data_IF_740997380361
#
_entry.id   IF_740997380361
#
_cell.length_a   1.000
_cell.length_b   1.000
_cell.length_c   1.000
_cell.angle_alpha   90.00
_cell.angle_beta   90.00
_cell.angle_gamma   90.00
#
_symmetry.space_group_name_H-M   'P 1'
#
loop_
_entity.id
_entity.type
_entity.pdbx_description
1 polymer ?
#
# COMPACT_ATOMS: atom_id res chain seq x y z
N UNK A 1 44.52 0.29 44.42
CA UNK A 1 44.25 0.76 43.37
C UNK A 1 42.38 0.08 43.02
N UNK A 2 41.59 0.88 42.95
CA UNK A 2 40.26 0.29 42.04
C UNK A 2 40.05 0.20 40.75
N UNK A 3 40.16 -0.81 39.75
CA UNK A 3 39.84 -0.23 38.39
C UNK A 3 38.59 -0.62 38.05
N UNK A 4 37.31 0.18 38.16
CA UNK A 4 36.05 -0.41 37.65
C UNK A 4 36.62 -0.80 36.57
N UNK A 5 35.79 -2.06 36.37
CA UNK A 5 35.22 -2.96 35.73
C UNK A 5 33.37 -2.21 35.01
N UNK A 6 33.41 -1.07 34.20
CA UNK A 6 32.56 -0.60 33.89
C UNK A 6 31.40 -1.67 32.82
N UNK A 7 30.62 -2.30 33.25
CA UNK A 7 29.89 -2.87 32.00
C UNK A 7 29.26 -2.19 31.13
N UNK A 8 29.41 -2.85 30.30
CA UNK A 8 28.57 -2.25 29.00
C UNK A 8 27.10 -2.43 28.85
N UNK A 9 26.15 -1.78 29.04
CA UNK A 9 24.90 -1.91 28.75
C UNK A 9 24.32 -2.82 27.37
N UNK A 10 23.43 -3.82 27.77
CA UNK A 10 23.02 -4.50 26.84
C UNK A 10 22.11 -4.03 25.69
N UNK A 11 22.84 -4.56 24.27
CA UNK A 11 21.93 -3.75 23.44
C UNK A 11 20.02 -4.01 24.00
N UNK A 12 19.34 -2.95 23.54
CA UNK A 12 18.03 -2.44 24.26
C UNK A 12 17.25 -3.87 22.86
N UNK A 13 16.71 -4.88 23.73
CA UNK A 13 16.05 -5.78 23.46
C UNK A 13 14.84 -4.63 22.93
N UNK A 14 14.44 -4.65 21.95
CA UNK A 14 13.19 -3.80 21.02
C UNK A 14 11.76 -4.42 21.71
N UNK A 15 11.42 -3.84 22.87
CA UNK A 15 10.36 -4.69 23.16
C UNK A 15 9.32 -4.16 21.81
N UNK A 16 8.63 -5.38 21.44
CA UNK A 16 8.14 -5.09 20.11
C UNK A 16 6.74 -4.72 20.84
N UNK A 17 6.44 -3.32 20.09
CA UNK A 17 5.38 -2.74 20.78
C UNK A 17 4.08 -3.73 20.55
N UNK A 18 2.91 -3.21 21.44
CA UNK A 18 1.78 -3.84 21.53
C UNK A 18 0.81 -3.80 19.93
N UNK A 19 0.78 -5.45 19.71
CA UNK A 19 0.55 -5.37 18.21
C UNK A 19 -1.29 -4.52 17.75
N UNK A 20 -0.69 -3.67 16.74
CA UNK A 20 -1.91 -2.43 16.57
C UNK A 20 -3.03 -3.23 16.30
N UNK A 21 -4.15 -2.98 17.12
CA UNK A 21 -5.53 -3.24 17.24
C UNK A 21 -6.20 -3.87 16.14
N UNK A 22 -7.33 -4.60 16.08
CA UNK A 22 -7.72 -5.01 14.68
C UNK A 22 -8.59 -4.12 14.28
N UNK A 23 -8.29 -3.93 12.48
CA UNK A 23 -8.92 -3.58 11.83
C UNK A 23 -10.37 -3.32 12.48
N UNK A 24 -10.70 -1.89 11.97
CA UNK A 24 -12.21 -1.81 12.44
C UNK A 24 -12.65 -2.33 11.80
N UNK A 25 -14.59 -2.70 12.46
CA UNK A 25 -15.22 -3.24 11.47
C UNK A 25 -15.79 -2.59 10.48
N UNK A 26 -15.98 -0.95 10.86
CA UNK A 26 -16.08 0.18 9.68
C UNK A 26 -15.45 0.18 8.17
N UNK A 27 -14.43 -0.80 8.35
CA UNK A 27 -13.26 -0.35 7.09
C UNK A 27 -13.91 -1.28 6.06
N UNK A 28 -14.86 -1.23 4.72
CA UNK A 28 -15.32 -1.97 3.93
C UNK A 28 -14.20 -2.79 3.27
N UNK A 29 -14.52 -3.81 2.75
CA UNK A 29 -14.21 -4.80 2.19
C UNK A 29 -13.03 -4.37 1.29
N UNK A 30 -12.94 -3.62 0.01
CA UNK A 30 -12.37 -3.19 -0.35
C UNK A 30 -10.86 -2.23 0.51
N UNK A 31 -11.47 -1.63 1.57
CA UNK A 31 -10.23 -1.12 2.63
C UNK A 31 -9.61 -2.15 2.83
N UNK A 32 -9.79 -3.10 3.68
CA UNK A 32 -9.02 -3.75 4.20
C UNK A 32 -8.59 -4.79 2.86
N UNK A 33 -8.62 -4.96 1.80
CA UNK A 33 -7.95 -5.56 1.01
C UNK A 33 -6.54 -5.12 0.84
N UNK A 34 -6.47 -3.80 1.09
CA UNK A 34 -4.91 -2.82 0.95
C UNK A 34 -4.13 -2.91 2.03
N UNK A 35 -5.35 -2.68 3.20
CA UNK A 35 -4.41 -2.57 4.68
C UNK A 35 -4.33 -3.96 4.96
N UNK A 36 -4.25 -4.90 5.06
CA UNK A 36 -4.24 -6.42 5.27
C UNK A 36 -2.71 -6.63 4.95
N UNK A 37 -2.27 -6.72 3.53
CA UNK A 37 -1.34 -6.44 3.69
C UNK A 37 -0.42 -5.77 3.79
N UNK A 38 -0.47 -4.27 4.15
CA UNK A 38 0.34 -3.28 4.79
C UNK A 38 0.96 -3.62 6.27
N UNK A 39 -0.40 -4.06 7.03
CA UNK A 39 -0.41 -4.55 8.59
C UNK A 39 0.73 -5.73 8.86
N UNK A 40 0.57 -6.80 7.32
CA UNK A 40 1.26 -8.10 7.61
C UNK A 40 2.93 -7.76 7.25
N UNK A 41 3.20 -6.92 6.49
CA UNK A 41 4.81 -6.63 6.04
C UNK A 41 5.21 -5.70 7.42
N UNK A 42 4.35 -4.55 7.71
CA UNK A 42 4.40 -3.88 8.64
C UNK A 42 5.12 -4.47 10.10
N UNK A 43 3.99 -6.10 10.41
CA UNK A 43 4.43 -7.21 11.49
C UNK A 43 5.57 -8.09 10.94
N UNK A 44 6.24 -7.85 9.65
CA UNK A 44 7.17 -8.72 9.69
C UNK A 44 8.33 -8.10 9.37
N UNK A 45 8.26 -7.12 8.97
CA UNK A 45 9.21 -6.17 8.88
C UNK A 45 10.62 -6.01 10.22
N UNK A 46 10.12 -6.28 11.15
CA UNK A 46 10.50 -6.05 12.70
C UNK A 46 10.40 -4.17 13.00
N UNK A 47 10.07 -3.56 11.98
CA UNK A 47 9.67 -2.03 12.31
C UNK A 47 9.18 -1.38 13.50
N UNK A 48 9.36 -0.85 14.40
CA UNK A 48 8.19 0.13 15.28
C UNK A 48 7.59 0.89 14.83
N UNK A 49 6.78 1.00 15.81
CA UNK A 49 5.45 2.01 14.94
C UNK A 49 6.50 3.24 15.09
N UNK A 50 7.50 3.69 15.70
CA UNK A 50 8.35 5.32 16.08
C UNK A 50 9.27 4.56 14.96
N UNK A 51 9.44 3.69 14.16
CA UNK A 51 10.47 3.75 13.37
C UNK A 51 9.34 4.15 12.08
N UNK A 52 8.36 4.57 12.26
CA UNK A 52 7.21 4.54 10.69
C UNK A 52 7.25 6.19 11.02
N UNK A 53 7.18 6.42 12.18
CA UNK A 53 6.91 7.85 12.50
C UNK A 53 8.08 8.94 11.93
N UNK A 54 9.45 8.17 12.57
CA UNK A 54 10.39 8.81 12.18
C UNK A 54 10.83 8.95 10.55
N UNK A 55 10.74 7.67 9.84
CA UNK A 55 10.63 7.81 8.46
C UNK A 55 9.53 7.87 7.81
N UNK A 56 8.71 8.54 8.37
CA UNK A 56 7.29 8.76 6.88
C UNK A 56 6.90 10.27 7.37
N UNK A 57 7.45 10.76 8.61
CA UNK A 57 7.29 12.34 9.14
C UNK A 57 5.71 12.32 9.26
N UNK A 58 5.04 11.48 10.13
CA UNK A 58 3.68 11.49 10.32
C UNK A 58 3.63 11.05 12.07
N UNK A 59 2.58 11.66 12.42
CA UNK A 59 2.19 11.63 13.84
C UNK A 59 2.11 9.99 14.42
N UNK A 60 2.47 9.33 15.34
CA UNK A 60 1.82 7.83 16.01
C UNK A 60 0.97 7.93 15.80
N UNK A 61 -0.19 8.66 16.04
CA UNK A 61 -1.44 8.89 16.43
C UNK A 61 -1.91 8.30 14.73
N UNK A 62 -1.57 9.12 14.39
CA UNK A 62 -2.34 9.35 12.70
C UNK A 62 -1.56 8.14 11.73
N UNK A 63 -0.38 7.38 12.07
CA UNK A 63 -0.29 6.33 12.04
C UNK A 63 -0.54 5.09 12.20
N UNK A 64 -1.36 5.01 13.39
CA UNK A 64 -1.94 4.10 14.31
C UNK A 64 -3.15 3.59 13.84
N UNK A 65 -4.11 5.58 13.22
CA UNK A 65 -5.71 5.53 13.01
C UNK A 65 -4.86 4.46 11.37
N UNK A 66 -4.56 5.10 10.69
CA UNK A 66 -4.21 4.32 9.30
C UNK A 66 -3.95 3.11 9.67
N UNK A 67 -2.98 2.43 10.48
CA UNK A 67 -3.28 0.56 10.44
C UNK A 67 -4.44 0.02 11.19
N UNK A 68 -4.86 1.02 11.74
CA UNK A 68 -6.51 0.13 12.37
C UNK A 68 -7.26 0.89 11.12
N UNK A 69 -7.58 1.32 10.08
CA UNK A 69 -8.54 1.68 9.15
C UNK A 69 -9.86 2.64 10.04
N UNK A 70 -9.15 2.76 11.02
CA UNK A 70 -10.49 3.46 12.16
C UNK A 70 -10.63 5.42 10.98
N UNK A 71 -11.92 5.79 11.37
CA UNK A 71 -12.36 7.21 10.99
C UNK A 71 -11.92 7.40 9.53
N UNK A 72 -11.58 9.12 9.15
CA UNK A 72 -12.20 9.00 7.59
C UNK A 72 -10.49 8.31 6.62
N UNK A 73 -11.33 7.88 5.34
CA UNK A 73 -10.24 7.06 4.87
C UNK A 73 -9.53 8.34 4.49
N UNK A 74 -8.03 7.34 4.57
CA UNK A 74 -6.91 8.03 4.15
C UNK A 74 -6.93 9.12 3.22
N UNK A 75 -6.06 10.21 3.18
CA UNK A 75 -5.46 10.57 1.87
C UNK A 75 -4.29 9.58 1.39
N UNK A 76 -3.84 9.72 -0.18
CA UNK A 76 -2.65 8.83 -0.42
C UNK A 76 -1.33 9.23 0.19
N UNK A 77 -0.95 10.64 0.45
CA UNK A 77 0.37 10.65 0.87
C UNK A 77 0.34 10.28 2.22
N UNK A 78 -0.39 9.91 3.20
CA UNK A 78 0.46 9.21 4.63
C UNK A 78 0.38 8.08 3.88
N UNK A 79 -0.79 7.08 3.04
CA UNK A 79 -0.41 5.58 2.29
C UNK A 79 0.79 5.56 1.84
N UNK A 80 1.00 6.24 0.88
CA UNK A 80 2.31 6.07 0.19
C UNK A 80 3.31 6.37 1.03
N UNK A 81 3.71 7.20 2.03
CA UNK A 81 4.94 7.36 2.73
C UNK A 81 5.31 6.14 3.54
N UNK A 82 3.67 5.86 3.89
CA UNK A 82 3.74 4.25 4.82
C UNK A 82 4.26 2.78 3.73
N UNK A 83 3.84 3.04 2.84
CA UNK A 83 4.12 1.63 2.34
C UNK A 83 5.37 2.11 1.29
N UNK A 84 5.85 3.05 1.18
CA UNK A 84 7.45 3.21 0.60
C UNK A 84 8.20 3.08 1.85
N UNK A 85 7.90 3.47 3.15
CA UNK A 85 8.94 2.80 3.86
C UNK A 85 8.96 1.27 4.41
N UNK A 86 7.59 0.69 3.94
CA UNK A 86 7.67 -0.97 3.94
C UNK A 86 8.32 -1.74 2.96
N UNK A 87 8.56 -0.71 1.86
CA UNK A 87 8.84 -1.53 0.24
C UNK A 87 8.04 -1.92 -0.04
N UNK A 88 7.04 -1.58 0.05
CA UNK A 88 5.71 -2.05 -0.77
C UNK A 88 5.44 -1.78 -2.17
N UNK A 89 5.26 -2.19 -3.26
CA UNK A 89 5.16 -1.97 -4.47
C UNK A 89 3.79 -0.55 -4.61
N UNK A 90 4.06 0.10 -5.29
CA UNK A 90 2.91 1.37 -5.14
C UNK A 90 2.38 1.30 -6.18
N UNK A 91 2.19 1.08 -7.42
CA UNK A 91 1.23 0.58 -8.03
C UNK A 91 0.18 -0.38 -8.07
N UNK A 92 0.26 -1.17 -7.75
CA UNK A 92 -0.67 -2.29 -7.33
C UNK A 92 -1.51 -1.73 -5.78
N UNK A 93 -0.87 -0.83 -5.03
CA UNK A 93 -1.24 -0.54 -4.24
C UNK A 93 -1.86 0.87 -3.95
N UNK A 94 -1.53 1.62 -5.02
CA UNK A 94 -2.41 2.77 -5.41
C UNK A 94 -3.44 2.47 -6.15
N UNK A 95 -3.91 1.06 -7.04
CA UNK A 95 -5.07 0.46 -7.49
C UNK A 95 -5.88 0.10 -6.52
N UNK A 96 -5.76 -0.65 -5.52
CA UNK A 96 -5.99 -1.26 -4.31
C UNK A 96 -7.33 -0.14 -3.27
N UNK A 97 -5.82 1.02 -3.49
CA UNK A 97 -6.52 2.17 -2.32
C UNK A 97 -7.44 2.64 -3.32
N UNK A 98 -7.43 3.20 -4.73
CA UNK A 98 -8.09 3.87 -5.20
C UNK A 98 -9.41 3.30 -5.22
N UNK A 99 -9.63 1.31 -5.25
CA UNK A 99 -11.14 1.19 -5.29
C UNK A 99 -11.57 1.11 -4.08
N UNK A 100 -11.03 1.30 -2.80
CA UNK A 100 -11.13 1.55 -1.77
C UNK A 100 -12.45 2.98 -1.18
N UNK A 101 -11.09 3.98 -1.79
CA UNK A 101 -11.51 5.28 -1.78
C UNK A 101 -13.01 5.33 -2.30
N UNK A 102 -13.30 4.55 -3.68
CA UNK A 102 -14.74 4.91 -3.85
C UNK A 102 -15.47 3.82 -3.19
N UNK A 103 -15.63 3.05 -2.33
CA UNK A 103 -16.32 2.39 -1.51
C UNK A 103 -16.44 3.70 -0.11
N UNK A 104 -15.39 3.85 0.24
CA UNK A 104 -16.25 5.27 1.11
C UNK A 104 -16.30 6.59 0.21
N UNK A 105 -16.60 6.60 -1.01
CA UNK A 105 -17.58 7.26 -0.92
C UNK A 105 -17.30 8.77 -1.56
N UNK A 106 -15.81 8.66 -1.93
CA UNK A 106 -14.63 9.85 -2.22
C UNK A 106 -15.26 9.49 -3.58
N UNK A 107 -15.03 11.34 -4.26
CA UNK A 107 -15.43 11.62 -5.59
C UNK A 107 -13.85 11.42 -6.25
N UNK A 108 -14.00 11.27 -7.03
CA UNK A 108 -13.24 11.31 -8.88
C UNK A 108 -11.76 12.34 -8.32
N UNK A 109 -12.73 13.62 -8.42
CA UNK A 109 -11.38 14.29 -8.09
C UNK A 109 -10.65 14.38 -7.08
N UNK A 110 -11.36 14.41 -6.06
CA UNK A 110 -10.36 14.03 -4.74
C UNK A 110 -9.47 12.80 -4.69
N UNK A 111 -10.62 11.79 -5.09
CA UNK A 111 -8.78 10.57 -5.87
C UNK A 111 -7.90 11.21 -6.30
N UNK A 112 -8.23 12.14 -7.64
CA UNK A 112 -7.21 12.73 -8.48
C UNK A 112 -6.18 13.36 -7.66
N UNK A 113 -6.79 14.66 -6.77
CA UNK A 113 -6.00 15.64 -6.41
C UNK A 113 -4.98 14.54 -5.36
N UNK A 114 -5.41 13.87 -4.31
CA UNK A 114 -4.66 12.99 -3.51
C UNK A 114 -3.34 12.35 -4.32
N UNK A 115 -3.66 11.95 -5.39
CA UNK A 115 -2.84 11.00 -6.08
C UNK A 115 -1.26 11.89 -6.85
N UNK A 116 -2.13 13.29 -7.27
CA UNK A 116 -1.25 14.44 -7.86
C UNK A 116 -0.31 14.83 -6.76
N UNK A 117 -0.88 15.14 -5.41
CA UNK A 117 0.24 15.14 -4.52
C UNK A 117 1.56 14.72 -4.33
N UNK A 118 1.28 13.14 -4.09
CA UNK A 118 2.61 11.85 -4.93
C UNK A 118 2.83 12.36 -6.22
N UNK A 119 4.35 12.98 -6.13
CA UNK A 119 5.21 12.41 -7.52
C UNK A 119 5.84 11.50 -7.53
N UNK A 120 4.99 10.16 -8.34
CA UNK A 120 5.73 8.83 -7.88
C UNK A 120 6.01 8.64 -9.81
N UNK A 121 7.15 8.34 -9.68
CA UNK A 121 7.21 7.62 -11.46
C UNK A 121 6.44 6.25 -11.46
N UNK A 122 6.14 5.94 -12.32
CA UNK A 122 5.57 4.61 -12.47
C UNK A 122 6.64 3.74 -12.56
N UNK A 123 6.38 2.62 -12.15
CA UNK A 123 6.97 1.92 -12.22
C UNK A 123 6.60 0.84 -13.63
N UNK A 124 7.70 0.98 -14.44
CA UNK A 124 7.38 0.20 -15.77
C UNK A 124 7.01 -1.16 -15.48
N UNK A 125 6.18 -1.81 -16.60
CA UNK A 125 5.66 -3.67 -16.18
C UNK A 125 6.91 -4.36 -16.55
N UNK A 126 6.85 -5.49 -15.22
CA UNK A 126 8.16 -6.20 -15.83
C UNK A 126 8.55 -6.45 -17.00
N UNK A 127 9.50 -6.64 -17.47
CA UNK A 127 9.90 -7.27 -18.62
C UNK A 127 9.59 -8.46 -18.92
N UNK A 128 9.05 -9.88 -18.35
CA UNK A 128 8.36 -10.49 -18.91
C UNK A 128 6.53 -10.75 -19.51
N UNK A 129 6.35 -9.50 -18.49
CA UNK A 129 4.75 -8.94 -18.51
C UNK A 129 4.54 -8.18 -19.89
N UNK A 130 5.80 -7.41 -20.20
CA UNK A 130 6.18 -6.50 -21.41
C UNK A 130 6.30 -7.43 -22.34
N UNK A 131 6.93 -8.30 -22.61
CA UNK A 131 7.08 -9.41 -23.66
C UNK A 131 6.40 -10.33 -23.82
N UNK A 132 5.33 -11.12 -23.20
CA UNK A 132 4.17 -11.54 -22.94
C UNK A 132 3.49 -10.50 -24.04
N UNK A 133 2.95 -9.37 -23.22
CA UNK A 133 1.69 -8.68 -23.97
C UNK A 133 2.01 -8.58 -25.50
N UNK A 134 3.31 -7.98 -25.50
CA UNK A 134 3.83 -7.86 -26.90
C UNK A 134 3.70 -8.94 -27.99
N UNK A 135 4.15 -10.31 -27.54
CA UNK A 135 4.06 -11.22 -28.14
C UNK A 135 2.36 -11.71 -28.32
N UNK A 136 1.78 -11.83 -27.52
CA UNK A 136 0.35 -12.03 -27.80
C UNK A 136 -0.25 -11.12 -28.02
N UNK A 137 -0.36 -9.40 -28.10
CA UNK A 137 -1.01 -8.83 -28.98
C UNK A 137 -1.67 -8.98 -29.98
N UNK A 138 -0.88 -9.32 -30.68
CA UNK A 138 -1.57 -9.56 -32.43
C UNK A 138 -2.80 -10.88 -32.35
N UNK A 139 -2.41 -11.94 -31.81
CA UNK A 139 -2.98 -12.86 -31.48
C UNK A 139 -4.57 -13.10 -30.80
N UNK A 140 -4.92 -12.44 -29.76
CA UNK A 140 -5.41 -11.61 -28.93
C UNK A 140 -6.23 -10.93 -29.55
N UNK A 141 -6.06 -9.81 -30.44
CA UNK A 141 -6.72 -9.12 -30.96
C UNK A 141 -7.19 -9.60 -32.46
N UNK A 142 -6.77 -10.66 -33.04
CA UNK A 142 -7.08 -11.21 -34.22
C UNK A 142 -8.42 -12.08 -33.56
N UNK A 143 -8.01 -12.71 -32.50
CA UNK A 143 -9.66 -13.78 -31.82
C UNK A 143 -10.61 -12.66 -31.54
N UNK A 144 -10.45 -11.62 -30.73
CA UNK A 144 -11.35 -10.78 -30.37
C UNK A 144 -12.01 -9.95 -31.65
N UNK A 145 -11.20 -9.34 -32.20
CA UNK A 145 -12.02 -9.38 -33.68
C UNK A 145 -12.90 -10.48 -34.79
N UNK A 146 -12.29 -11.66 -34.71
CA UNK A 146 -12.85 -12.93 -35.52
C UNK A 146 -14.08 -13.34 -34.46
N UNK A 147 -13.87 -13.46 -33.45
CA UNK A 147 -15.08 -13.89 -32.65
C UNK A 147 -15.56 -12.75 -31.52
N UNK A 148 -15.06 -11.83 -30.88
CA UNK A 148 -16.05 -10.62 -30.10
C UNK A 148 -16.50 -9.82 -30.31
N UNK A 149 -15.94 -9.08 -31.75
CA UNK A 149 -16.80 -7.59 -32.91
C UNK A 149 -17.25 -8.49 -33.54
N UNK A 150 -17.53 -9.84 -34.16
CA UNK A 150 -18.70 -9.90 -35.16
C UNK A 150 -19.76 -10.55 -34.40
N UNK A 151 -20.15 -10.63 -33.14
CA UNK A 151 -21.49 -10.67 -32.75
C UNK A 151 -22.34 -9.45 -32.61
N UNK A 152 -21.86 -8.21 -32.75
CA UNK A 152 -22.13 -6.85 -33.14
C UNK A 152 -22.82 -6.75 -34.70
N UNK A 153 -22.26 -7.59 -35.68
CA UNK A 153 -23.19 -7.82 -36.92
C UNK A 153 -24.08 -8.57 -37.43
N UNK A 154 -24.40 -9.60 -36.09
CA UNK A 154 -25.61 -10.51 -36.60
C UNK A 154 -27.20 -10.14 -36.14
N UNK A 155 -27.47 -8.61 -35.75
CA UNK A 155 -28.53 -8.19 -35.42
C UNK A 155 -29.28 -7.37 -36.71
#
# INVERSE_FOLDING_TARGET
MPSSDAAQPPPHSARRGRPPAPISPEAGPLHRAWLEPVRSVHRTSGLTLDDLVDRSGYSKTRISELLRGNGYYPAWEITFSVIRVLGIPTEPMRRLWTAAAREAHKGPEWIRQCIEQVAHEAEGPPLPYQAFTDTMYHPYLEYARAFLLTDRRAR
#
